data_IF_977360463688
#
_entry.id   IF_977360463688
#
_cell.length_a   1.000
_cell.length_b   1.000
_cell.length_c   1.000
_cell.angle_alpha   90.00
_cell.angle_beta   90.00
_cell.angle_gamma   90.00
#
_symmetry.space_group_name_H-M   'P 1'
#
loop_
_entity.id
_entity.type
_entity.pdbx_description
1 polymer ?
#
# COMPACT_ATOMS: atom_id res chain seq x y z
N UNK A 1 18.72 -16.98 -5.35
CA UNK A 1 17.71 -17.07 -5.98
C UNK A 1 17.98 -17.38 -7.24
N UNK A 2 18.37 -18.41 -8.14
CA UNK A 2 17.98 -18.80 -9.37
C UNK A 2 16.64 -18.70 -9.90
N UNK A 3 16.49 -18.51 -11.24
CA UNK A 3 15.20 -18.69 -12.09
C UNK A 3 14.51 -19.70 -11.93
N UNK A 4 15.12 -20.73 -11.27
CA UNK A 4 13.90 -22.20 -11.22
C UNK A 4 13.68 -22.17 -9.67
N UNK A 5 14.03 -20.99 -8.95
CA UNK A 5 13.15 -21.14 -7.60
C UNK A 5 12.30 -20.11 -7.52
N UNK A 6 11.77 -19.57 -9.12
CA UNK A 6 10.33 -18.69 -9.06
C UNK A 6 9.48 -19.98 -9.13
N UNK A 7 8.50 -20.06 -7.98
CA UNK A 7 6.85 -20.14 -8.22
C UNK A 7 6.16 -19.33 -8.87
N UNK A 8 6.01 -18.22 -8.76
CA UNK A 8 4.83 -17.07 -8.93
C UNK A 8 5.17 -15.99 -9.62
N UNK A 9 4.96 -15.27 -10.66
CA UNK A 9 5.57 -13.75 -11.23
C UNK A 9 4.06 -12.95 -10.96
N UNK A 10 4.61 -11.88 -10.09
CA UNK A 10 3.33 -10.78 -9.89
C UNK A 10 3.66 -9.48 -10.53
N UNK A 11 2.62 -9.71 -11.70
CA UNK A 11 2.47 -7.88 -12.01
C UNK A 11 1.96 -6.57 -11.54
N UNK A 12 2.57 -5.84 -10.50
CA UNK A 12 1.93 -4.52 -9.44
C UNK A 12 1.76 -3.64 -10.25
N UNK A 13 0.51 -3.27 -10.50
CA UNK A 13 -0.33 -1.95 -11.02
C UNK A 13 -0.11 -0.57 -9.63
N UNK A 14 0.88 -0.37 -9.57
CA UNK A 14 1.10 0.69 -8.62
C UNK A 14 0.84 2.38 -9.21
N UNK A 15 -0.47 2.89 -8.64
CA UNK A 15 -0.88 4.24 -8.92
C UNK A 15 -0.47 5.25 -8.00
N UNK A 16 -0.89 5.60 -8.59
CA UNK A 16 -1.00 7.40 -6.90
C UNK A 16 -1.85 7.12 -6.67
N UNK A 17 -3.46 6.90 -7.11
CA UNK A 17 -4.73 6.82 -6.54
C UNK A 17 -5.15 5.51 -5.61
N UNK A 18 -4.86 4.46 -6.97
CA UNK A 18 -5.23 3.18 -6.23
C UNK A 18 -3.99 2.25 -7.10
N UNK A 19 -3.77 0.93 -5.89
CA UNK A 19 -2.95 -0.02 -6.76
C UNK A 19 -3.64 -1.18 -6.82
N UNK A 20 -3.23 -2.46 -7.39
CA UNK A 20 -3.50 -3.89 -7.71
C UNK A 20 -2.81 -4.58 -8.05
N UNK A 21 -2.57 -5.67 -7.92
CA UNK A 21 -1.88 -6.81 -8.92
C UNK A 21 -2.31 -7.84 -9.29
N UNK A 22 -2.01 -8.23 -10.08
CA UNK A 22 -2.03 -9.94 -10.79
C UNK A 22 -0.75 -11.10 -10.41
N UNK A 23 -1.23 -12.09 -10.74
CA UNK A 23 -0.44 -13.09 -10.50
C UNK A 23 -0.52 -14.37 -11.37
N UNK A 24 0.93 -14.92 -11.52
CA UNK A 24 0.05 -16.43 -12.14
C UNK A 24 1.74 -17.06 -11.77
N UNK A 25 1.23 -18.44 -11.28
CA UNK A 25 2.02 -19.53 -11.34
C UNK A 25 3.11 -20.23 -11.99
N UNK A 26 4.47 -20.56 -12.01
CA UNK A 26 4.59 -21.10 -13.45
C UNK A 26 4.41 -22.20 -13.50
N UNK A 27 4.02 -23.27 -12.78
CA UNK A 27 3.70 -24.67 -13.40
C UNK A 27 2.07 -24.29 -13.61
N UNK A 28 1.50 -23.56 -13.84
CA UNK A 28 0.37 -23.41 -13.96
C UNK A 28 -0.06 -22.04 -14.50
N UNK A 29 0.40 -21.56 -15.62
CA UNK A 29 0.31 -20.31 -16.21
C UNK A 29 -1.09 -19.54 -16.48
N UNK A 30 -2.07 -19.37 -15.59
CA UNK A 30 -3.58 -19.19 -15.49
C UNK A 30 -3.25 -17.23 -14.35
N UNK A 31 -3.19 -16.31 -15.36
CA UNK A 31 -3.07 -15.27 -14.43
C UNK A 31 -4.23 -15.28 -14.26
N UNK A 32 -4.44 -14.50 -12.74
CA UNK A 32 -5.54 -14.30 -11.51
C UNK A 32 -5.41 -13.00 -10.90
N UNK A 33 -6.25 -12.05 -11.34
CA UNK A 33 -6.47 -10.67 -10.63
C UNK A 33 -6.71 -11.08 -9.20
N UNK A 34 -6.15 -10.60 -8.05
CA UNK A 34 -6.09 -10.43 -6.93
C UNK A 34 -7.30 -9.24 -6.70
N UNK A 35 -8.45 -9.56 -5.96
CA UNK A 35 -9.94 -8.99 -5.82
C UNK A 35 -9.92 -8.96 -4.20
N UNK A 36 -9.12 -9.26 -3.36
CA UNK A 36 -9.33 -9.17 -1.85
C UNK A 36 -8.70 -8.63 -0.85
N UNK A 37 -8.55 -7.51 -1.03
CA UNK A 37 -8.04 -6.77 0.14
C UNK A 37 -8.70 -6.28 1.42
N UNK A 38 -8.15 -6.18 2.71
CA UNK A 38 -8.33 -5.80 3.48
C UNK A 38 -9.77 -4.91 3.75
N UNK A 39 -10.85 -5.16 3.93
CA UNK A 39 -11.94 -4.52 4.33
C UNK A 39 -12.82 -4.26 3.20
N UNK A 40 -11.77 -4.65 2.01
CA UNK A 40 -12.71 -4.33 0.31
C UNK A 40 -12.40 -5.37 -0.54
N UNK A 41 -13.77 -5.46 -1.14
CA UNK A 41 -13.24 -6.52 -2.34
C UNK A 41 -13.47 -5.85 -3.72
N UNK A 42 -12.50 -5.67 -4.31
CA UNK A 42 -12.19 -5.03 -5.23
C UNK A 42 -10.94 -5.36 -6.36
N UNK A 43 -10.81 -5.16 -7.20
CA UNK A 43 -9.37 -5.60 -8.08
C UNK A 43 -8.09 -4.84 -7.64
N UNK A 44 -8.69 -3.03 -7.23
CA UNK A 44 -7.75 -2.36 -6.69
C UNK A 44 -7.66 -1.79 -4.96
N UNK A 45 -6.83 -1.45 -4.51
CA UNK A 45 -6.95 -1.23 -3.34
C UNK A 45 -6.34 0.85 -3.09
N UNK A 46 -6.62 1.62 -2.15
CA UNK A 46 -6.08 2.98 -2.37
C UNK A 46 -4.66 2.73 -1.61
N UNK A 47 -4.00 3.44 -2.93
CA UNK A 47 -2.32 3.91 -2.33
C UNK A 47 -2.17 5.04 -1.09
N UNK A 48 -2.52 4.65 -0.01
CA UNK A 48 -2.18 4.78 0.81
C UNK A 48 -1.98 4.41 1.76
N UNK A 49 -1.15 4.63 3.22
CA UNK A 49 -0.71 4.33 4.71
C UNK A 49 -0.99 5.16 5.54
N UNK A 50 -1.59 4.20 6.79
CA UNK A 50 -1.48 5.33 8.15
C UNK A 50 -0.93 4.38 9.46
N UNK A 51 0.03 5.57 9.69
CA UNK A 51 0.90 5.58 10.82
C UNK A 51 0.41 5.31 12.42
N UNK A 52 1.40 4.48 12.98
CA UNK A 52 0.96 5.25 14.54
C UNK A 52 2.21 5.88 14.74
N UNK A 53 2.08 6.56 16.15
CA UNK A 53 2.87 7.17 17.07
C UNK A 53 4.39 6.41 16.82
N UNK A 54 4.54 5.56 16.45
CA UNK A 54 5.71 4.96 16.50
C UNK A 54 6.20 4.86 14.91
N UNK A 55 5.80 5.74 13.73
CA UNK A 55 5.93 5.31 12.39
C UNK A 55 5.92 4.24 12.05
N UNK A 56 5.31 2.71 12.55
CA UNK A 56 4.94 1.54 12.00
C UNK A 56 3.31 1.92 11.02
N UNK A 57 3.55 1.16 9.69
CA UNK A 57 1.75 0.91 9.49
C UNK A 57 0.63 0.03 10.33
N UNK A 58 -0.03 1.02 10.68
CA UNK A 58 -1.07 0.24 11.36
C UNK A 58 -2.70 0.08 10.61
N UNK A 59 -2.40 0.92 9.65
CA UNK A 59 -3.72 0.36 8.61
C UNK A 59 -3.15 0.80 6.70
N UNK A 60 -3.97 0.15 5.92
CA UNK A 60 -3.14 0.69 4.76
C UNK A 60 -4.52 0.48 4.05
N UNK A 61 -4.67 0.98 2.37
CA UNK A 61 -5.56 0.68 1.34
C UNK A 61 -6.60 1.33 2.29
N UNK A 62 -8.03 0.43 1.35
CA UNK A 62 -9.28 1.32 2.37
C UNK A 62 -9.45 1.14 3.65
N UNK A 63 -8.79 0.71 4.25
CA UNK A 63 -8.81 0.71 5.77
C UNK A 63 -8.31 1.87 6.53
N UNK A 64 -7.05 2.40 5.84
CA UNK A 64 -6.89 3.79 6.31
C UNK A 64 -7.51 4.74 5.82
N UNK A 65 -8.34 5.25 5.05
CA UNK A 65 -9.40 5.62 4.91
C UNK A 65 -10.57 5.74 5.94
N UNK A 66 -10.77 4.41 6.17
CA UNK A 66 -12.51 4.61 7.10
C UNK A 66 -11.91 4.96 8.64
N UNK A 67 -11.03 5.27 8.92
CA UNK A 67 -10.73 6.00 10.19
C UNK A 67 -10.33 7.60 9.98
N UNK A 68 -12.38 8.41 9.74
CA UNK A 68 -11.85 9.50 9.83
C UNK A 68 -11.41 10.32 11.19
N UNK A 69 -11.04 11.45 11.82
CA UNK A 69 -10.87 11.67 13.23
C UNK A 69 -11.88 11.94 13.69
N UNK A 70 -12.31 10.69 14.95
CA UNK A 70 -13.21 10.78 15.69
C UNK A 70 -13.60 12.78 15.94
N UNK A 71 -14.71 13.22 16.17
CA UNK A 71 -15.35 14.56 16.45
C UNK A 71 -15.25 14.53 17.77
N UNK A 72 -14.78 13.57 18.50
CA UNK A 72 -15.30 12.80 20.46
C UNK A 72 -13.55 12.96 21.13
N UNK A 73 -12.73 12.95 20.07
CA UNK A 73 -11.53 13.42 21.55
C UNK A 73 -10.43 14.12 21.04
N UNK A 74 -10.60 15.44 20.96
CA UNK A 74 -9.78 16.48 21.38
C UNK A 74 -8.53 16.34 22.36
N UNK A 75 -8.22 15.41 22.85
CA UNK A 75 -6.85 15.28 23.27
C UNK A 75 -6.07 14.15 22.99
N UNK A 76 -4.82 14.65 22.88
CA UNK A 76 -3.64 14.51 21.96
C UNK A 76 -3.69 13.23 21.06
N UNK A 77 -5.03 12.87 20.63
CA UNK A 77 -4.59 11.93 19.07
C UNK A 77 -3.40 12.45 18.37
N UNK A 78 -2.13 12.19 18.01
CA UNK A 78 -1.25 12.14 16.80
C UNK A 78 -2.09 12.12 15.79
N UNK A 79 -1.50 13.23 15.20
CA UNK A 79 -3.11 13.43 13.77
C UNK A 79 -2.32 12.11 12.59
N UNK A 80 -3.16 10.95 13.05
CA UNK A 80 -3.40 10.04 12.47
C UNK A 80 -3.31 10.45 10.65
N UNK A 81 -3.12 11.25 10.02
CA UNK A 81 -3.57 11.40 8.40
C UNK A 81 -2.99 10.36 8.02
N UNK A 82 -4.19 9.81 7.27
CA UNK A 82 -3.18 9.17 5.75
C UNK A 82 -2.39 9.68 5.41
N UNK A 83 -0.99 8.82 4.74
CA UNK A 83 -0.01 9.27 3.83
C UNK A 83 -0.45 9.06 2.65
N UNK A 84 -0.41 9.81 2.05
CA UNK A 84 -0.82 9.62 0.37
C UNK A 84 -0.29 10.27 -0.56
N UNK A 85 -0.42 10.00 -2.17
CA UNK A 85 0.07 10.17 -3.16
C UNK A 85 1.68 10.27 -3.00
N UNK A 86 2.12 9.18 -2.27
CA UNK A 86 3.47 9.62 -2.42
C UNK A 86 4.45 9.12 -3.48
N UNK A 87 3.87 8.53 -3.93
CA UNK A 87 3.95 7.95 -5.53
C UNK A 87 4.53 9.22 -6.48
N UNK A 88 3.96 10.03 -6.09
CA UNK A 88 4.26 11.79 -7.05
C UNK A 88 5.24 11.80 -7.16
N UNK A 89 6.32 11.38 -5.62
CA UNK A 89 7.47 12.39 -5.34
C UNK A 89 8.66 11.74 -6.14
N UNK A 90 8.06 10.56 -6.84
CA UNK A 90 8.82 9.63 -8.06
C UNK A 90 8.63 10.62 -9.67
N UNK A 91 7.84 11.29 -9.49
CA UNK A 91 7.58 12.04 -10.68
C UNK A 91 8.31 13.17 -10.86
N UNK A 92 8.95 13.67 -12.16
CA UNK A 92 9.45 15.09 -12.68
C UNK A 92 8.80 15.49 -12.52
N UNK A 93 8.24 16.51 -11.49
CA UNK A 93 7.46 17.93 -11.05
C UNK A 93 8.65 18.83 -9.97
N UNK A 94 8.12 19.91 -10.44
CA UNK A 94 8.41 20.68 -9.69
C UNK A 94 8.29 20.06 -7.79
N UNK A 95 9.73 20.39 -6.77
CA UNK A 95 9.52 20.54 -5.60
C UNK A 95 8.33 20.89 -4.96
N UNK A 96 7.50 21.98 -5.36
CA UNK A 96 6.59 22.86 -4.43
C UNK A 96 4.65 22.07 -4.67
N UNK A 97 5.25 21.11 -5.87
CA UNK A 97 3.88 20.53 -6.21
C UNK A 97 3.93 19.10 -5.41
N UNK A 98 5.10 18.39 -4.82
CA UNK A 98 5.28 17.33 -4.44
C UNK A 98 4.26 17.48 -2.95
N UNK A 99 3.17 16.17 -3.08
CA UNK A 99 2.87 16.27 -1.78
C UNK A 99 3.53 15.82 -0.21
N UNK A 100 3.07 16.90 0.39
CA UNK A 100 3.82 16.41 2.18
C UNK A 100 3.38 15.38 2.81
N UNK A 101 5.00 15.05 3.62
CA UNK A 101 4.96 14.19 4.25
C UNK A 101 5.22 14.24 5.34
N UNK A 102 4.21 13.75 6.58
CA UNK A 102 5.37 13.74 7.54
C UNK A 102 6.34 13.79 7.86
N UNK A 103 7.52 14.45 8.72
CA UNK A 103 8.92 14.69 8.91
C UNK A 103 9.62 13.46 9.21
N UNK A 104 9.26 13.00 9.56
CA UNK A 104 9.66 11.10 9.68
C UNK A 104 9.69 9.71 8.75
N UNK A 105 8.85 10.19 8.00
CA UNK A 105 8.64 8.97 6.86
C UNK A 105 8.80 10.32 5.52
N UNK A 106 10.30 9.66 4.94
CA UNK A 106 10.87 9.64 3.56
C UNK A 106 9.48 8.94 2.73
N UNK A 107 9.28 9.95 1.17
CA UNK A 107 8.75 8.98 0.05
C UNK A 107 8.90 7.48 0.12
N UNK A 108 10.69 7.25 0.02
CA UNK A 108 10.76 5.60 -0.16
C UNK A 108 10.49 5.02 0.97
N UNK A 109 10.45 5.72 2.16
CA UNK A 109 9.80 4.70 3.28
C UNK A 109 8.18 3.70 2.91
N UNK A 110 7.51 5.37 2.45
CA UNK A 110 6.08 5.46 1.84
C UNK A 110 6.27 4.05 1.05
N UNK A 111 6.67 4.31 0.10
CA UNK A 111 6.50 3.01 -1.12
C UNK A 111 7.04 1.82 -0.48
N UNK A 112 8.38 1.64 0.10
CA UNK A 112 8.56 0.34 0.34
C UNK A 112 7.99 -0.43 1.59
N UNK A 113 7.14 0.17 2.29
CA UNK A 113 5.78 0.11 3.43
C UNK A 113 4.89 -0.54 2.78
N UNK A 114 4.26 0.26 1.66
CA UNK A 114 2.78 -0.07 0.49
C UNK A 114 3.33 -1.21 -0.13
N UNK A 115 4.64 -1.48 -0.48
CA UNK A 115 5.18 -2.77 -1.27
C UNK A 115 5.13 -3.57 -0.25
N UNK A 116 5.66 -3.81 1.04
CA UNK A 116 5.43 -4.98 1.88
C UNK A 116 4.15 -4.91 2.31
N UNK A 117 3.04 -4.25 2.55
CA UNK A 117 1.75 -4.16 2.97
C UNK A 117 0.94 -5.44 1.84
N UNK A 118 1.77 -4.89 0.63
CA UNK A 118 0.71 -5.72 -0.56
C UNK A 118 1.36 -6.94 -0.81
N UNK A 119 3.01 -7.17 -0.52
CA UNK A 119 3.06 -8.85 -0.62
C UNK A 119 2.96 -9.48 0.51
N UNK A 120 2.48 -9.14 1.70
CA UNK A 120 1.87 -9.43 2.47
C UNK A 120 0.37 -10.24 2.45
N UNK A 121 -0.38 -9.28 1.16
CA UNK A 121 -1.47 -9.78 1.02
C UNK A 121 -1.54 -11.14 -0.05
N UNK A 122 -0.29 -10.97 -0.89
CA UNK A 122 -0.03 -12.15 -1.41
C UNK A 122 0.27 -13.28 -0.93
N UNK A 123 1.13 -13.30 0.26
CA UNK A 123 1.74 -14.33 1.31
C UNK A 123 0.45 -15.42 1.85
N UNK A 124 -0.63 -14.56 2.39
CA UNK A 124 -1.91 -15.10 2.76
C UNK A 124 -2.63 -15.86 1.61
N UNK A 125 -2.41 -15.42 0.04
CA UNK A 125 -2.76 -16.27 -0.99
C UNK A 125 -2.40 -17.82 -1.19
N UNK A 126 -0.82 -17.78 -0.76
CA UNK A 126 -0.43 -19.45 -0.94
C UNK A 126 -0.50 -20.22 0.14
N UNK A 127 -1.60 -19.71 1.36
CA UNK A 127 -1.20 -20.75 2.54
C UNK A 127 -2.72 -21.11 2.54
N UNK A 128 -3.78 -20.63 1.26
CA UNK A 128 -5.03 -21.44 1.30
C UNK A 128 -5.17 -21.76 0.38
#
# INVERSE_FOLDING_TARGET
>A
MSVEDLRVVVSVDFGTTYSGFAYSHIQNPNAKVHVSFPGHIAPKTNTVLQYNENWEVECWGHAALAREPSKRKKSKAIDSHPVELFKLHLADIDYTKKPKLPAEISYKDAITDFLKEMEKANKIIHYC
#
